data_IF_280569620904
#
_entry.id   IF_280569620904
#
_cell.length_a   1.000
_cell.length_b   1.000
_cell.length_c   1.000
_cell.angle_alpha   90.00
_cell.angle_beta   90.00
_cell.angle_gamma   90.00
#
_symmetry.space_group_name_H-M   'P 1'
#
loop_
_entity.id
_entity.type
_entity.pdbx_description
1 polymer ?
#
# COMPACT_ATOMS: atom_id res chain seq x y z
N UNK A 1 -7.43 -41.26 11.75
CA UNK A 1 -6.27 -40.43 11.04
C UNK A 1 -5.89 -39.72 12.08
N UNK A 2 -5.02 -39.07 13.09
CA UNK A 2 -5.05 -38.12 14.30
C UNK A 2 -4.65 -37.03 13.65
N UNK A 3 -5.28 -35.55 14.60
CA UNK A 3 -4.73 -34.30 14.66
C UNK A 3 -3.72 -34.20 15.04
N UNK A 4 -3.07 -33.75 13.86
CA UNK A 4 -1.42 -32.95 14.36
C UNK A 4 -1.11 -31.87 15.45
N UNK A 5 -2.20 -30.90 14.97
CA UNK A 5 -1.99 -29.41 15.05
C UNK A 5 -2.24 -28.90 16.59
N UNK A 6 -1.69 -28.13 16.84
CA UNK A 6 -1.81 -27.62 18.80
C UNK A 6 -3.30 -27.17 18.41
N UNK A 7 -3.77 -27.03 19.58
CA UNK A 7 -5.26 -26.47 19.85
C UNK A 7 -4.54 -24.86 20.12
N UNK A 8 -5.50 -23.92 20.19
CA UNK A 8 -5.28 -22.71 20.12
C UNK A 8 -4.21 -21.71 19.14
N UNK A 9 -4.52 -22.08 17.71
CA UNK A 9 -3.46 -21.06 17.44
C UNK A 9 -3.75 -20.11 16.60
N UNK A 10 -4.56 -19.44 17.26
CA UNK A 10 -4.86 -18.26 17.21
C UNK A 10 -4.75 -16.87 18.28
N UNK A 11 -4.20 -17.09 19.48
CA UNK A 11 -4.03 -17.19 20.29
C UNK A 11 -3.09 -15.90 20.65
N UNK A 12 -2.83 -15.28 19.36
CA UNK A 12 -1.79 -13.99 20.04
C UNK A 12 -1.94 -13.30 18.55
N UNK A 13 -2.87 -12.20 18.53
CA UNK A 13 -3.00 -11.12 16.62
C UNK A 13 -2.67 -9.97 17.00
N UNK A 14 -1.15 -10.47 16.79
CA UNK A 14 -0.75 -9.11 16.23
C UNK A 14 -1.08 -8.62 14.63
N UNK A 15 -1.01 -7.21 15.19
CA UNK A 15 -1.71 -6.50 13.93
C UNK A 15 -0.26 -6.42 12.72
N UNK A 16 -0.92 -7.05 11.70
CA UNK A 16 -0.35 -7.13 10.63
C UNK A 16 0.70 -5.83 9.80
N UNK A 17 1.36 -5.68 9.37
CA UNK A 17 1.50 -4.34 8.41
C UNK A 17 0.49 -4.12 7.30
N UNK A 18 0.16 -5.25 6.97
CA UNK A 18 -0.96 -5.75 5.75
C UNK A 18 -2.41 -5.16 6.10
N UNK A 19 -2.12 -5.14 7.44
CA UNK A 19 -3.90 -4.82 8.08
C UNK A 19 -4.05 -3.14 8.69
N UNK A 20 -2.71 -2.79 9.02
CA UNK A 20 -2.48 -1.26 8.89
C UNK A 20 -2.91 -0.40 7.48
N UNK A 21 -2.02 -0.91 6.03
CA UNK A 21 -2.04 -0.67 5.35
C UNK A 21 -3.55 -0.62 4.82
N UNK A 22 -4.38 -1.80 4.81
CA UNK A 22 -5.50 -1.86 4.52
C UNK A 22 -6.98 -0.98 5.62
N UNK A 23 -7.14 -0.71 6.66
CA UNK A 23 -6.92 0.60 7.52
C UNK A 23 -6.88 1.65 6.77
N UNK A 24 -6.08 1.75 6.53
CA UNK A 24 -5.59 3.59 5.55
C UNK A 24 -6.29 3.30 4.42
N UNK A 25 -6.60 2.18 3.68
CA UNK A 25 -6.78 2.39 2.37
C UNK A 25 -8.50 2.52 2.55
N UNK A 26 -9.11 1.97 3.90
CA UNK A 26 -10.35 2.13 3.78
C UNK A 26 -10.05 3.58 4.09
N UNK A 27 -9.95 4.37 4.97
CA UNK A 27 -10.06 6.09 5.25
C UNK A 27 -9.72 6.96 4.11
N UNK A 28 -9.04 6.34 3.40
CA UNK A 28 -8.67 7.21 2.23
C UNK A 28 -10.60 7.16 1.36
N UNK A 29 -10.98 5.83 0.97
CA UNK A 29 -12.03 6.03 0.35
C UNK A 29 -13.48 6.34 0.93
N UNK A 30 -13.03 6.51 2.44
CA UNK A 30 -14.26 7.27 3.59
C UNK A 30 -13.93 9.08 2.42
N UNK A 31 -12.43 8.94 3.14
CA UNK A 31 -12.56 10.68 3.08
C UNK A 31 -13.02 11.11 1.45
N UNK A 32 -12.75 10.15 0.30
CA UNK A 32 -13.14 11.17 -0.55
C UNK A 32 -14.16 10.47 -1.41
N UNK A 33 -15.02 10.16 -0.60
CA UNK A 33 -16.25 9.33 -1.19
C UNK A 33 -16.75 8.43 -1.99
N UNK A 34 -15.09 7.55 -1.99
CA UNK A 34 -14.81 6.73 -3.29
C UNK A 34 -14.41 7.45 -5.07
N UNK A 35 -14.29 8.60 -4.82
CA UNK A 35 -13.95 9.07 -6.02
C UNK A 35 -12.30 8.36 -6.32
N UNK A 36 -11.82 8.53 -5.29
CA UNK A 36 -10.68 7.99 -4.95
C UNK A 36 -10.13 6.91 -4.19
N UNK A 37 -9.86 5.49 -4.33
CA UNK A 37 -9.63 4.63 -3.28
C UNK A 37 -8.09 4.31 -3.14
N UNK A 38 -8.09 3.42 -2.24
CA UNK A 38 -6.95 3.07 -2.53
C UNK A 38 -6.71 1.57 -1.78
N UNK A 39 -5.87 0.71 -2.20
CA UNK A 39 -6.13 -0.53 -2.63
C UNK A 39 -4.51 -1.54 -2.47
N UNK A 40 -4.59 -2.73 -1.49
CA UNK A 40 -3.36 -3.45 -0.78
C UNK A 40 -3.63 -4.71 -1.45
N UNK A 41 -2.77 -4.94 -2.67
CA UNK A 41 -2.33 -6.31 -3.32
C UNK A 41 -0.80 -6.59 -2.88
N UNK A 42 -1.40 -8.04 -2.57
CA UNK A 42 -0.21 -9.03 -2.66
C UNK A 42 0.79 -9.35 -3.94
N UNK A 43 2.01 -8.86 -4.06
CA UNK A 43 2.02 -9.32 -5.09
C UNK A 43 3.23 -10.66 -5.48
N UNK A 44 3.52 -11.91 -6.16
CA UNK A 44 3.95 -12.68 -6.15
C UNK A 44 5.30 -12.05 -6.28
N UNK A 45 6.68 -12.98 -4.98
CA UNK A 45 7.70 -12.64 -5.77
C UNK A 45 8.12 -13.60 -7.00
N UNK A 46 8.88 -12.73 -8.03
CA UNK A 46 9.12 -14.00 -8.98
C UNK A 46 10.05 -14.62 -8.68
N UNK A 47 10.35 -15.51 -8.48
CA UNK A 47 11.18 -16.29 -7.82
C UNK A 47 11.56 -17.83 -8.84
N UNK A 48 11.38 -16.99 -10.13
CA UNK A 48 11.98 -17.99 -11.78
C UNK A 48 12.32 -19.13 -11.18
N UNK A 49 12.68 -20.01 -11.01
CA UNK A 49 13.11 -21.22 -10.82
C UNK A 49 14.13 -21.43 -9.28
N UNK A 50 14.64 -20.07 -8.68
CA UNK A 50 15.39 -19.81 -7.64
C UNK A 50 15.26 -20.61 -6.20
N UNK A 51 13.48 -21.14 -5.78
CA UNK A 51 12.81 -21.28 -5.12
C UNK A 51 13.46 -22.32 -4.38
N UNK A 52 14.44 -23.44 -4.84
CA UNK A 52 14.92 -24.40 -4.42
C UNK A 52 16.75 -24.30 -3.79
N UNK A 53 16.64 -22.93 -3.67
CA UNK A 53 18.49 -22.20 -3.64
C UNK A 53 17.86 -20.65 -2.62
N UNK A 54 16.46 -20.51 -2.55
CA UNK A 54 16.08 -19.48 -1.07
C UNK A 54 16.24 -20.35 0.07
N UNK A 55 17.03 -19.83 1.21
CA UNK A 55 16.77 -19.75 2.81
C UNK A 55 15.37 -18.84 2.97
N UNK A 56 14.75 -19.24 3.75
CA UNK A 56 13.69 -18.30 4.54
C UNK A 56 13.42 -17.21 4.56
N UNK A 57 15.33 -16.54 5.00
CA UNK A 57 15.46 -15.02 5.39
C UNK A 57 14.88 -14.44 3.50
N UNK A 58 15.60 -15.20 2.81
CA UNK A 58 14.67 -14.45 1.02
C UNK A 58 13.71 -14.59 0.65
N UNK A 59 13.06 -15.33 1.04
CA UNK A 59 11.18 -14.97 1.06
C UNK A 59 10.75 -14.34 1.54
N UNK A 60 10.27 -13.02 0.83
CA UNK A 60 9.80 -11.76 1.23
C UNK A 60 8.34 -12.19 0.80
N UNK A 61 7.10 -11.99 1.76
CA UNK A 61 5.73 -11.16 1.50
C UNK A 61 5.81 -9.76 1.27
N UNK A 62 5.78 -9.86 -0.02
CA UNK A 62 5.66 -8.50 -0.65
C UNK A 62 4.32 -7.56 -0.95
N UNK A 63 3.61 -6.95 -0.91
CA UNK A 63 2.73 -5.98 -0.97
C UNK A 63 2.66 -4.69 -1.45
N UNK A 64 1.77 -4.09 -2.95
CA UNK A 64 1.96 -3.16 -3.51
C UNK A 64 0.49 -1.99 -2.53
N UNK A 65 0.72 -0.74 -2.51
CA UNK A 65 -0.18 0.04 -2.00
C UNK A 65 -0.39 1.19 -3.21
N UNK A 66 -1.75 1.18 -3.58
CA UNK A 66 -2.21 1.53 -4.85
C UNK A 66 -3.19 3.00 -4.12
N UNK A 67 -3.28 3.42 -5.46
CA UNK A 67 -4.14 4.52 -5.73
C UNK A 67 -4.80 4.44 -6.57
N UNK A 68 -6.31 4.13 -6.43
CA UNK A 68 -7.61 4.03 -7.92
C UNK A 68 -8.09 4.64 -7.83
N UNK A 69 -8.45 5.65 -9.17
CA UNK A 69 -9.45 6.31 -9.43
C UNK A 69 -10.87 5.28 -10.19
N UNK A 70 -11.46 4.65 -9.58
CA UNK A 70 -12.49 4.31 -10.74
C UNK A 70 -13.26 4.97 -11.41
N UNK A 71 -13.60 6.46 -11.27
CA UNK A 71 -14.20 7.12 -12.96
C UNK A 71 -13.17 6.97 -13.72
N UNK A 72 -11.84 6.93 -13.82
CA UNK A 72 -11.12 6.88 -14.86
C UNK A 72 -10.51 5.49 -15.37
N UNK A 73 -11.16 4.86 -15.72
CA UNK A 73 -11.62 3.23 -16.01
C UNK A 73 -10.62 2.74 -15.25
N UNK A 74 -10.77 2.82 -14.02
CA UNK A 74 -9.83 1.93 -12.72
C UNK A 74 -8.87 2.57 -13.14
N UNK A 75 -8.22 3.75 -13.08
CA UNK A 75 -6.79 3.97 -13.27
C UNK A 75 -6.28 3.72 -11.99
N UNK A 76 -4.62 3.34 -12.29
CA UNK A 76 -3.95 2.41 -11.06
C UNK A 76 -2.95 3.30 -10.65
N UNK A 77 -2.21 4.16 -9.91
CA UNK A 77 -1.06 4.58 -9.76
C UNK A 77 -0.55 3.41 -8.19
N UNK A 78 0.62 3.32 -8.31
CA UNK A 78 1.55 2.95 -7.46
C UNK A 78 2.22 3.37 -6.35
N UNK A 79 2.15 3.74 -5.34
CA UNK A 79 2.24 4.74 -4.19
C UNK A 79 4.18 4.31 -3.72
N UNK A 80 3.83 2.92 -3.08
CA UNK A 80 4.66 2.23 -2.84
C UNK A 80 4.86 0.70 -2.61
N UNK A 81 6.11 0.06 -2.26
CA UNK A 81 5.49 -1.32 -2.27
C UNK A 81 6.67 -1.86 -0.95
N UNK A 82 5.55 -2.92 0.00
CA UNK A 82 6.41 -2.95 1.03
C UNK A 82 7.20 -5.01 1.13
N UNK A 83 7.77 -4.63 1.86
CA UNK A 83 8.26 -6.06 1.67
C UNK A 83 8.78 -6.87 3.90
N UNK A 84 8.38 -7.95 3.88
CA UNK A 84 8.91 -8.12 5.31
C UNK A 84 8.85 -9.76 4.88
N UNK A 85 9.61 -10.76 5.96
CA UNK A 85 9.62 -12.41 6.27
C UNK A 85 8.32 -12.64 6.91
N UNK A 86 8.01 -13.94 7.31
CA UNK A 86 6.80 -14.41 8.36
C UNK A 86 6.66 -13.31 9.95
N UNK A 87 7.74 -13.09 10.24
CA UNK A 87 8.08 -12.23 11.33
C UNK A 87 7.60 -10.74 11.39
N UNK A 88 6.83 -10.41 10.30
CA UNK A 88 6.09 -9.31 9.92
C UNK A 88 6.80 -7.81 9.99
N UNK A 89 8.27 -7.88 10.87
CA UNK A 89 9.08 -6.77 11.14
C UNK A 89 10.64 -7.66 11.47
N UNK A 90 11.29 -6.69 10.31
CA UNK A 90 11.54 -5.17 9.80
C UNK A 90 10.80 -5.34 8.50
N UNK A 91 9.82 -4.27 8.04
CA UNK A 91 9.60 -3.85 7.03
C UNK A 91 10.25 -3.17 6.19
N UNK A 92 10.19 -3.59 4.97
CA UNK A 92 10.80 -2.79 3.88
C UNK A 92 9.83 -2.10 3.32
N UNK A 93 10.17 -0.65 3.29
CA UNK A 93 9.49 0.06 2.31
C UNK A 93 10.51 0.29 0.84
N UNK A 94 9.48 0.22 -0.25
CA UNK A 94 9.97 0.86 -1.25
C UNK A 94 9.52 1.94 -2.35
N UNK A 95 9.89 2.97 -2.36
CA UNK A 95 9.43 4.51 -2.54
C UNK A 95 9.38 4.72 -4.16
N UNK A 96 8.47 5.55 -4.44
CA UNK A 96 8.67 6.35 -5.53
C UNK A 96 9.88 7.44 -5.40
N UNK A 97 10.32 7.60 -6.52
CA UNK A 97 11.40 8.71 -5.88
C UNK A 97 11.17 10.24 -5.79
N UNK A 98 9.93 10.66 -6.24
CA UNK A 98 9.45 11.89 -5.76
C UNK A 98 8.92 11.80 -4.06
N UNK A 99 8.32 10.97 -3.78
CA UNK A 99 8.24 10.65 -2.41
C UNK A 99 9.50 10.52 -1.25
N UNK A 100 10.42 9.66 -2.20
CA UNK A 100 11.85 9.56 -1.38
C UNK A 100 12.37 10.61 -1.15
N UNK A 101 12.45 11.42 -2.29
CA UNK A 101 12.98 12.87 -2.28
C UNK A 101 12.11 13.93 -0.80
N UNK A 102 11.08 13.54 -0.55
CA UNK A 102 10.37 14.48 0.44
C UNK A 102 10.96 13.97 1.83
N UNK A 103 11.01 12.56 1.35
CA UNK A 103 11.86 11.94 3.18
C UNK A 103 13.18 12.10 3.23
N UNK A 104 13.51 13.33 4.15
CA UNK A 104 14.60 13.55 4.91
C UNK A 104 14.66 13.66 6.11
N UNK A 105 14.49 12.16 6.58
CA UNK A 105 13.60 12.15 7.85
C UNK A 105 15.39 11.14 8.71
N UNK A 106 16.29 11.85 9.36
CA UNK A 106 17.23 10.86 10.02
C UNK A 106 16.82 9.78 11.26
N UNK A 107 15.44 9.38 11.28
CA UNK A 107 15.04 8.44 12.30
C UNK A 107 15.05 7.33 11.66
N UNK A 108 14.90 7.23 10.17
CA UNK A 108 14.80 6.29 9.27
C UNK A 108 15.88 5.77 8.29
N UNK A 109 16.18 4.30 8.97
CA UNK A 109 17.58 3.76 7.91
C UNK A 109 17.20 3.65 6.20
N UNK A 110 17.79 4.61 5.59
CA UNK A 110 17.50 5.20 3.78
C UNK A 110 18.74 4.24 3.30
N UNK A 111 18.39 3.38 2.54
CA UNK A 111 19.35 3.39 1.38
C UNK A 111 18.81 3.79 0.14
N UNK A 112 18.85 4.63 -1.00
CA UNK A 112 18.48 5.31 -2.45
C UNK A 112 16.88 5.00 -2.19
N UNK A 113 15.83 4.81 -2.26
CA UNK A 113 14.81 5.03 -2.45
C UNK A 113 14.04 3.72 -1.09
N UNK A 114 14.82 3.11 -0.75
CA UNK A 114 14.66 1.52 0.16
C UNK A 114 14.62 2.21 1.64
N UNK A 115 13.50 2.23 2.85
CA UNK A 115 13.54 2.38 3.84
C UNK A 115 13.06 1.45 4.97
N UNK A 116 13.67 1.48 6.02
CA UNK A 116 13.29 0.04 6.88
C UNK A 116 12.86 0.78 7.97
N UNK A 117 11.71 0.12 8.72
CA UNK A 117 10.71 0.40 9.66
C UNK A 117 10.86 -1.52 10.32
N UNK A 118 11.65 -0.68 11.73
CA UNK A 118 11.88 -2.26 12.81
C UNK A 118 10.85 -2.65 13.58
N UNK A 119 9.84 -1.53 13.79
CA UNK A 119 8.57 -2.04 14.88
C UNK A 119 7.03 -1.54 14.34
N UNK A 120 6.09 -1.78 14.44
CA UNK A 120 4.70 -1.45 14.33
C UNK A 120 4.72 -0.03 14.42
N UNK A 121 5.67 0.77 15.04
CA UNK A 121 5.43 2.09 15.68
C UNK A 121 6.25 3.01 14.62
N UNK A 122 7.34 2.42 13.87
CA UNK A 122 8.59 2.93 13.36
C UNK A 122 7.92 2.54 11.85
N UNK A 123 7.06 1.79 11.60
CA UNK A 123 6.11 1.56 10.50
C UNK A 123 5.06 2.38 10.20
N UNK A 124 4.18 2.94 11.34
CA UNK A 124 3.14 3.77 11.10
C UNK A 124 3.77 5.21 11.12
N UNK A 125 4.86 5.46 12.38
CA UNK A 125 5.78 6.97 11.42
C UNK A 125 5.79 6.92 10.34
N UNK A 126 6.33 6.06 9.52
CA UNK A 126 6.70 5.78 7.89
C UNK A 126 5.46 6.30 7.46
N UNK A 127 4.50 5.59 7.13
CA UNK A 127 3.42 5.50 6.56
C UNK A 127 2.56 6.68 6.75
N UNK A 128 2.55 7.01 7.83
CA UNK A 128 1.73 8.69 8.20
C UNK A 128 3.11 9.64 7.82
N UNK A 129 4.29 9.80 7.55
CA UNK A 129 4.93 10.50 6.27
C UNK A 129 4.95 10.41 4.99
N UNK A 130 4.59 9.65 4.92
CA UNK A 130 4.65 8.91 3.32
C UNK A 130 3.58 9.48 2.73
N UNK A 131 2.17 8.82 3.50
CA UNK A 131 0.65 9.44 3.24
C UNK A 131 0.66 11.04 3.25
N UNK A 132 1.18 11.98 4.17
CA UNK A 132 1.57 13.05 4.17
C UNK A 132 2.18 13.65 3.23
N UNK A 133 3.18 12.95 2.16
CA UNK A 133 3.67 13.38 1.75
C UNK A 133 3.18 15.01 0.47
N UNK A 134 3.83 15.96 0.14
CA UNK A 134 3.57 16.78 -0.83
C UNK A 134 2.87 16.05 -2.45
N UNK A 135 3.85 15.03 -2.42
CA UNK A 135 3.85 14.32 -3.67
C UNK A 135 2.29 13.55 -3.55
N UNK A 136 2.21 12.84 -2.13
CA UNK A 136 0.90 11.65 -2.51
C UNK A 136 0.07 12.99 -2.27
N UNK A 137 -0.45 13.91 -1.94
CA UNK A 137 -1.60 14.69 -2.12
C UNK A 137 -1.60 15.80 -3.35
N UNK A 138 -0.27 15.58 -4.20
CA UNK A 138 -0.86 15.88 -5.38
C UNK A 138 -1.66 15.40 -6.33
N UNK A 139 -0.78 13.65 -6.01
CA UNK A 139 -1.08 12.48 -6.59
C UNK A 139 -2.69 12.24 -6.66
N UNK A 140 -3.39 12.30 -5.79
CA UNK A 140 -4.48 12.37 -4.62
C UNK A 140 -5.38 13.44 -5.37
N UNK A 141 -4.93 14.76 -5.72
CA UNK A 141 -5.89 16.16 -5.85
C UNK A 141 -6.39 15.72 -7.64
N UNK A 142 -5.02 15.42 -8.30
CA UNK A 142 -4.72 14.61 -9.49
C UNK A 142 -5.78 14.02 -10.12
N UNK A 143 -5.90 12.89 -9.44
CA UNK A 143 -7.19 12.01 -9.67
C UNK A 143 -8.58 12.15 -9.02
N UNK A 144 -8.85 12.93 -7.82
CA UNK A 144 -9.87 13.29 -7.47
C UNK A 144 -10.49 14.03 -8.61
N UNK A 145 -10.01 15.27 -8.93
CA UNK A 145 -10.55 15.98 -10.23
C UNK A 145 -10.57 15.88 -11.27
N UNK A 146 -9.88 14.94 -11.73
CA UNK A 146 -10.86 14.24 -13.19
C UNK A 146 -11.34 13.56 -12.98
N UNK A 147 -11.67 12.41 -11.78
CA UNK A 147 -12.60 11.44 -11.83
C UNK A 147 -13.87 12.05 -11.38
N UNK A 148 -14.05 13.43 -10.97
CA UNK A 148 -15.15 14.26 -10.89
C UNK A 148 -15.67 15.09 -11.79
N UNK A 149 -14.36 15.46 -12.41
CA UNK A 149 -14.52 16.37 -14.16
C UNK A 149 -15.66 15.05 -14.87
N UNK A 150 -15.39 13.93 -15.48
CA UNK A 150 -15.78 13.39 -16.10
C UNK A 150 -17.06 12.66 -15.76
N UNK A 151 -17.56 12.27 -13.97
CA UNK A 151 -18.85 11.92 -13.87
C UNK A 151 -19.67 13.24 -14.09
N UNK A 152 -19.65 14.80 -14.09
CA UNK A 152 -20.27 15.46 -14.25
C UNK A 152 -20.46 15.47 -15.90
N UNK A 153 -19.61 15.01 -16.63
CA UNK A 153 -19.51 14.98 -17.83
C UNK A 153 -20.40 13.78 -18.31
N UNK A 154 -20.34 12.79 -17.96
CA UNK A 154 -21.45 11.88 -17.93
C UNK A 154 -22.76 12.05 -18.17
N UNK A 155 -23.42 12.69 -16.35
CA UNK A 155 -24.61 13.17 -15.90
C UNK A 155 -25.08 13.76 -16.96
N UNK A 156 -24.12 14.73 -17.90
CA UNK A 156 -24.52 16.16 -18.78
C UNK A 156 -25.41 15.38 -20.18
N UNK A 157 -24.33 14.53 -20.24
CA UNK A 157 -24.67 13.29 -21.58
C UNK A 157 -26.08 12.67 -21.34
N UNK A 158 -26.45 11.80 -20.23
CA UNK A 158 -27.50 11.36 -19.88
C UNK A 158 -28.92 12.08 -20.07
N UNK A 159 -28.54 13.36 -19.47
CA UNK A 159 -29.74 14.57 -19.23
C UNK A 159 -30.24 14.17 -20.44
N UNK A 160 -29.26 14.77 -21.74
CA UNK A 160 -28.95 15.52 -23.27
C UNK A 160 -29.95 13.99 -24.13
N UNK A 161 -29.91 13.30 -23.43
CA UNK A 161 -30.88 11.87 -24.43
C UNK A 161 -31.81 11.78 -23.95
N UNK A 162 -32.74 12.25 -22.90
CA UNK A 162 -33.88 11.76 -22.30
C UNK A 162 -35.07 12.87 -22.81
#
# INVERSE_FOLDING_TARGET
MDDLWPENLAANRIKSPVTILKEQASLLGQKTQNAVQAQVRSIEADYQGYWETLTEKEMKLRYEFCILAPGLGNYRYKLFTISHNVDLYPVIFNLDEGVAGEMEDDRFEKRGTEVLAKSEKEFSDMLKEILRSERTKEIIQVLFSQSTDMHGDLESLERSEA
#
